data_IF_732362641469
#
_entry.id   IF_732362641469
#
_cell.length_a   1.000
_cell.length_b   1.000
_cell.length_c   1.000
_cell.angle_alpha   90.00
_cell.angle_beta   90.00
_cell.angle_gamma   90.00
#
_symmetry.space_group_name_H-M   'P 1'
#
loop_
_entity.id
_entity.type
_entity.pdbx_description
1 polymer ?
#
# COMPACT_ATOMS: atom_id res chain seq x y z
N UNK A 1 18.52 -10.20 30.88
CA UNK A 1 17.69 -10.42 29.57
C UNK A 1 18.38 -10.88 28.47
N UNK A 2 17.06 -12.13 27.85
CA UNK A 2 17.72 -12.46 26.52
C UNK A 2 17.61 -11.66 25.48
N UNK A 3 18.74 -11.40 24.72
CA UNK A 3 18.47 -10.69 23.32
C UNK A 3 17.13 -10.94 22.34
N UNK A 4 17.64 -12.64 22.67
CA UNK A 4 16.46 -13.28 21.70
C UNK A 4 14.97 -12.68 22.05
N UNK A 5 14.43 -12.51 23.36
CA UNK A 5 13.37 -11.79 23.82
C UNK A 5 12.70 -9.69 23.42
N UNK A 6 14.16 -10.12 23.34
CA UNK A 6 14.37 -8.15 23.28
C UNK A 6 13.95 -7.90 21.86
N UNK A 7 14.74 -8.07 21.12
CA UNK A 7 14.38 -7.73 19.70
C UNK A 7 13.55 -7.53 18.96
N UNK A 8 12.46 -8.81 18.93
CA UNK A 8 11.77 -8.44 18.32
C UNK A 8 10.41 -7.53 19.15
N UNK A 9 10.49 -7.35 20.41
CA UNK A 9 9.97 -5.60 21.17
C UNK A 9 10.70 -4.73 20.84
N UNK A 10 11.95 -4.03 20.63
CA UNK A 10 12.25 -3.45 19.75
C UNK A 10 12.65 -3.16 18.49
N UNK A 11 12.31 -3.98 17.92
CA UNK A 11 12.31 -3.77 16.30
C UNK A 11 11.14 -3.67 16.27
N UNK A 12 9.79 -3.98 16.74
CA UNK A 12 8.28 -3.84 16.64
C UNK A 12 8.06 -2.32 16.63
N UNK A 13 8.70 -1.87 18.00
CA UNK A 13 8.37 -0.17 18.31
C UNK A 13 9.27 0.50 17.34
N UNK A 14 10.40 0.57 16.55
CA UNK A 14 11.05 0.79 16.02
C UNK A 14 10.15 1.19 14.48
N UNK A 15 9.89 -0.40 13.92
CA UNK A 15 8.84 -0.28 12.55
C UNK A 15 7.63 0.82 12.99
N UNK A 16 7.11 0.46 13.97
CA UNK A 16 5.77 1.20 14.56
C UNK A 16 5.81 2.55 13.66
N UNK A 17 7.27 2.95 14.45
CA UNK A 17 7.15 4.24 14.83
C UNK A 17 8.03 5.41 13.49
N UNK A 18 8.75 3.91 12.75
CA UNK A 18 8.99 4.35 11.16
C UNK A 18 7.76 4.53 10.26
N UNK A 19 6.84 3.75 10.58
CA UNK A 19 5.22 3.88 9.71
C UNK A 19 4.85 5.28 9.98
N UNK A 20 4.75 5.79 11.22
CA UNK A 20 4.54 7.41 12.05
C UNK A 20 5.13 8.46 10.97
N UNK A 21 6.06 8.55 11.24
CA UNK A 21 7.55 9.18 10.69
C UNK A 21 7.33 9.61 9.48
N UNK A 22 7.54 8.51 8.47
CA UNK A 22 7.19 8.13 7.38
C UNK A 22 5.60 7.87 6.92
N UNK A 23 4.41 8.92 6.43
CA UNK A 23 3.04 8.73 5.87
C UNK A 23 3.39 8.02 4.62
N UNK A 24 2.37 7.25 3.97
CA UNK A 24 1.63 6.78 3.33
C UNK A 24 2.30 7.58 1.80
N UNK A 25 3.03 6.79 1.26
CA UNK A 25 3.96 7.01 -0.41
C UNK A 25 4.25 8.15 -0.36
N UNK A 26 5.52 7.90 0.79
CA UNK A 26 6.21 9.15 0.93
C UNK A 26 7.72 8.59 0.69
N UNK A 27 8.24 7.44 0.13
CA UNK A 27 8.90 6.54 0.09
C UNK A 27 9.07 6.96 -1.38
N UNK A 28 10.40 6.94 -2.63
CA UNK A 28 10.53 6.86 -3.51
C UNK A 28 9.78 5.18 -4.13
N UNK A 29 9.53 5.31 -5.13
CA UNK A 29 8.74 4.43 -5.90
C UNK A 29 7.32 3.53 -5.19
N UNK A 30 6.81 3.76 -4.04
CA UNK A 30 6.08 3.73 -3.36
C UNK A 30 5.03 2.93 -4.01
N UNK A 31 4.51 4.29 -4.87
CA UNK A 31 3.13 3.75 -5.21
C UNK A 31 2.99 2.86 -6.50
N UNK A 32 4.49 2.92 -7.11
CA UNK A 32 4.23 1.70 -8.01
C UNK A 32 4.49 0.22 -7.32
N UNK A 33 5.74 0.12 -6.38
CA UNK A 33 5.05 -1.00 -5.52
C UNK A 33 4.17 -1.31 -4.84
N UNK A 34 2.89 -0.31 -4.38
CA UNK A 34 1.92 -0.54 -3.93
C UNK A 34 1.14 -0.93 -4.98
N UNK A 35 0.76 -0.46 -6.26
CA UNK A 35 -0.04 -1.24 -7.67
C UNK A 35 0.85 -2.87 -8.02
N UNK A 36 2.07 -2.71 -7.70
CA UNK A 36 2.44 -4.10 -7.62
C UNK A 36 1.67 -4.99 -6.82
N UNK A 37 1.59 -4.77 -5.53
CA UNK A 37 1.11 -5.13 -4.50
C UNK A 37 -0.84 -5.67 -4.77
N UNK A 38 -1.29 -4.41 -5.06
CA UNK A 38 -2.65 -4.47 -5.61
C UNK A 38 -3.13 -5.54 -6.18
N UNK A 39 -1.94 -5.26 -7.64
CA UNK A 39 -2.30 -6.27 -8.53
C UNK A 39 -2.39 -8.03 -7.85
N UNK A 40 -1.24 -8.49 -7.34
CA UNK A 40 -1.69 -9.48 -6.47
C UNK A 40 -2.53 -9.55 -5.58
N UNK A 41 -3.18 -8.93 -5.17
CA UNK A 41 -4.44 -8.54 -4.05
C UNK A 41 -5.62 -8.68 -5.07
N UNK A 42 -5.68 -8.51 -6.18
CA UNK A 42 -6.71 -8.77 -7.17
C UNK A 42 -6.84 -9.97 -7.32
N UNK A 43 -5.36 -10.86 -7.41
CA UNK A 43 -5.33 -12.42 -8.03
C UNK A 43 -5.93 -13.37 -6.84
N UNK A 44 -5.51 -12.93 -5.71
CA UNK A 44 -5.74 -13.20 -4.48
C UNK A 44 -7.32 -13.14 -3.90
N UNK A 45 -7.85 -12.42 -4.33
CA UNK A 45 -9.34 -12.06 -4.27
C UNK A 45 -10.38 -12.54 -5.41
N UNK A 46 -9.49 -13.63 -6.40
CA UNK A 46 -10.37 -13.79 -7.04
C UNK A 46 -10.87 -12.56 -8.48
N UNK A 47 -10.33 -11.35 -8.42
CA UNK A 47 -10.87 -10.36 -9.19
C UNK A 47 -9.15 -10.42 -10.38
N UNK A 48 -10.35 -9.66 -11.84
CA UNK A 48 -9.38 -9.31 -12.73
C UNK A 48 -8.15 -8.36 -12.15
N UNK A 49 -6.80 -8.63 -12.51
CA UNK A 49 -5.65 -7.88 -11.95
C UNK A 49 -5.60 -6.79 -13.08
N UNK A 50 -6.12 -6.92 -14.45
CA UNK A 50 -5.23 -6.07 -15.24
C UNK A 50 -6.40 -5.67 -16.05
N UNK A 51 -6.22 -4.40 -16.61
CA UNK A 51 -6.74 -4.04 -18.29
C UNK A 51 -6.05 -4.74 -19.38
N UNK A 52 -6.48 -4.28 -20.39
CA UNK A 52 -5.60 -4.90 -21.73
C UNK A 52 -4.62 -4.11 -21.81
N UNK A 53 -4.09 -2.58 -21.36
CA UNK A 53 -2.96 -2.04 -21.71
C UNK A 53 -1.75 -2.63 -20.53
N UNK A 54 -2.36 -3.52 -19.33
CA UNK A 54 -1.53 -3.60 -18.35
C UNK A 54 -1.32 -3.10 -17.12
N UNK A 55 -2.53 -1.71 -17.20
CA UNK A 55 -2.74 -1.15 -15.99
C UNK A 55 -3.81 -2.06 -15.14
N UNK A 56 -3.22 -1.88 -13.31
CA UNK A 56 -3.66 -2.65 -12.72
C UNK A 56 -5.44 -1.89 -12.34
N UNK A 57 -6.10 -2.59 -11.92
CA UNK A 57 -7.79 -2.54 -11.75
C UNK A 57 -7.75 -2.13 -10.14
N UNK A 58 -7.86 -0.96 -9.68
CA UNK A 58 -8.12 -0.53 -8.63
C UNK A 58 -9.46 0.17 -7.96
N UNK A 59 -9.79 -0.20 -7.18
CA UNK A 59 -11.58 0.82 -6.61
C UNK A 59 -11.29 2.01 -6.98
N UNK A 60 -11.84 3.01 -7.69
CA UNK A 60 -12.01 4.11 -7.90
C UNK A 60 -11.74 5.05 -7.19
N UNK A 61 -11.95 4.43 -5.58
CA UNK A 61 -11.99 6.05 -4.57
C UNK A 61 -10.40 5.63 -3.94
N UNK A 62 -9.49 4.75 -4.17
CA UNK A 62 -8.29 4.81 -4.30
C UNK A 62 -7.32 5.04 -5.27
N UNK A 63 -7.75 5.59 -6.24
CA UNK A 63 -6.76 6.56 -7.06
C UNK A 63 -6.51 7.86 -6.38
N UNK A 64 -7.24 8.21 -5.46
CA UNK A 64 -6.31 9.06 -4.94
C UNK A 64 -5.38 8.84 -3.88
N UNK A 65 -4.59 8.05 -3.41
CA UNK A 65 -3.62 7.56 -3.39
C UNK A 65 -2.35 7.81 -4.23
N UNK A 66 -2.91 7.79 -5.63
CA UNK A 66 -2.23 7.85 -6.75
C UNK A 66 -1.77 9.13 -7.49
N UNK A 67 -2.50 10.18 -6.70
CA UNK A 67 -2.41 11.95 -7.42
C UNK A 67 -3.54 12.46 -6.62
N UNK A 68 -3.51 13.00 -5.33
CA UNK A 68 -4.23 13.85 -4.37
C UNK A 68 -4.40 15.13 -4.82
N UNK A 69 -3.42 15.67 -5.59
CA UNK A 69 -3.65 17.07 -5.84
C UNK A 69 -4.28 17.48 -7.34
N UNK A 70 -4.06 16.32 -7.84
CA UNK A 70 -4.83 16.98 -9.10
C UNK A 70 -6.86 16.17 -9.50
N UNK A 71 -7.21 17.30 -9.79
CA UNK A 71 -8.79 16.84 -9.99
C UNK A 71 -8.48 15.74 -11.28
N UNK A 72 -8.82 14.58 -11.26
CA UNK A 72 -8.98 13.48 -12.71
C UNK A 72 -9.74 13.87 -13.54
N UNK A 73 -9.58 14.08 -14.54
CA UNK A 73 -10.20 14.46 -16.04
C UNK A 73 -10.62 13.33 -16.71
N UNK A 74 -11.79 13.34 -16.51
CA UNK A 74 -12.31 12.03 -17.41
C UNK A 74 -12.72 12.72 -18.92
N UNK A 75 -12.35 11.94 -20.20
CA UNK A 75 -12.96 12.48 -21.35
C UNK A 75 -14.04 11.66 -21.67
N UNK A 76 -15.09 12.22 -21.71
CA UNK A 76 -16.74 11.33 -21.67
C UNK A 76 -16.64 10.24 -22.93
N UNK A 77 -15.91 10.57 -23.46
CA UNK A 77 -16.23 9.35 -24.75
C UNK A 77 -15.12 8.36 -24.32
N UNK A 78 -13.66 8.43 -24.06
CA UNK A 78 -12.85 7.54 -23.96
C UNK A 78 -12.93 7.02 -22.27
N UNK A 79 -13.62 7.49 -21.23
CA UNK A 79 -12.95 7.36 -19.48
C UNK A 79 -13.69 5.93 -19.64
N UNK A 80 -14.15 5.18 -19.65
CA UNK A 80 -14.83 3.99 -20.03
C UNK A 80 -14.18 3.00 -20.93
N UNK A 81 -13.33 2.36 -20.33
CA UNK A 81 -13.14 0.84 -21.21
C UNK A 81 -13.17 -0.51 -20.42
N UNK A 82 -13.97 -1.53 -20.88
CA UNK A 82 -14.00 -3.07 -20.33
C UNK A 82 -14.31 -2.82 -18.97
N UNK A 83 -15.77 -2.18 -18.54
CA UNK A 83 -16.63 -1.70 -17.72
C UNK A 83 -15.13 -1.24 -16.42
N UNK A 84 -14.36 -0.37 -17.07
CA UNK A 84 -13.20 0.57 -15.98
C UNK A 84 -13.28 1.36 -16.44
N UNK A 85 -13.08 2.25 -15.05
CA UNK A 85 -13.14 3.90 -15.32
C UNK A 85 -11.42 4.09 -15.91
N UNK A 86 -11.26 4.77 -16.75
CA UNK A 86 -10.00 5.25 -17.05
C UNK A 86 -9.69 6.86 -17.11
N UNK A 87 -8.87 7.41 -16.39
CA UNK A 87 -8.18 8.75 -15.71
C UNK A 87 -7.62 9.33 -17.12
N UNK A 88 -8.01 10.57 -17.27
CA UNK A 88 -6.85 10.52 -17.91
C UNK A 88 -5.94 11.56 -17.54
N UNK A 89 -4.34 11.76 -17.92
CA UNK A 89 -3.63 12.64 -17.18
C UNK A 89 -3.05 11.95 -16.24
N UNK A 90 -2.10 10.88 -15.90
CA UNK A 90 -0.99 10.66 -14.98
C UNK A 90 0.05 11.80 -14.95
N UNK A 91 0.16 12.33 -13.65
CA UNK A 91 1.34 12.74 -13.52
C UNK A 91 2.82 12.17 -13.59
N UNK A 92 3.96 11.95 -13.93
CA UNK A 92 5.27 11.18 -14.17
C UNK A 92 5.82 11.55 -12.48
N UNK A 93 5.92 11.22 -11.73
CA UNK A 93 6.64 11.68 -10.72
C UNK A 93 6.37 12.30 -9.56
N UNK A 94 5.01 11.88 -8.44
CA UNK A 94 4.63 12.17 -7.64
C UNK A 94 5.24 12.51 -6.74
N UNK A 95 5.19 13.93 -6.29
CA UNK A 95 5.82 14.50 -4.95
C UNK A 95 4.01 14.44 -3.76
N UNK A 96 4.26 13.58 -2.44
CA UNK A 96 3.82 13.42 -1.51
C UNK A 96 3.10 14.40 -1.10
N UNK A 97 1.61 14.71 -1.37
CA UNK A 97 0.75 15.58 -1.43
C UNK A 97 0.36 15.98 0.27
N UNK A 98 0.06 17.04 0.52
CA UNK A 98 0.30 17.15 1.88
C UNK A 98 -1.11 16.76 2.63
N UNK A 99 -2.15 16.49 1.73
CA UNK A 99 -3.38 16.02 2.06
C UNK A 99 -3.35 14.21 2.16
N UNK A 100 -2.23 13.83 1.71
CA UNK A 100 -2.26 12.44 2.17
C UNK A 100 -0.99 11.96 3.54
N UNK A 101 -0.67 13.33 3.62
CA UNK A 101 0.20 13.21 4.45
C UNK A 101 -0.65 13.56 6.24
N UNK A 102 -1.58 14.47 6.06
CA UNK A 102 -2.72 14.82 6.77
C UNK A 102 -4.03 14.26 6.94
N UNK A 103 -4.08 13.21 6.01
CA UNK A 103 -4.76 11.94 6.17
C UNK A 103 -4.49 10.54 7.09
N UNK A 104 -3.05 10.98 6.32
CA UNK A 104 -1.86 9.62 7.34
C UNK A 104 -2.11 9.28 8.99
N UNK A 105 -1.86 10.82 9.49
CA UNK A 105 -1.51 11.53 10.45
C UNK A 105 -3.17 11.14 11.23
N UNK A 106 -4.15 11.58 10.49
CA UNK A 106 -5.60 11.43 11.45
C UNK A 106 -5.78 10.08 11.67
N UNK A 107 -5.00 8.87 10.56
CA UNK A 107 -5.37 7.82 10.84
C UNK A 107 -4.92 6.78 11.74
N UNK A 108 -3.65 7.70 12.28
CA UNK A 108 -2.68 7.49 13.68
C UNK A 108 -3.39 8.10 14.86
N UNK A 109 -4.20 9.46 15.11
CA UNK A 109 -4.88 10.26 15.85
C UNK A 109 -6.04 9.27 15.78
N UNK A 110 -6.84 8.36 15.20
CA UNK A 110 -7.96 8.07 15.39
C UNK A 110 -9.23 8.63 14.97
N UNK A 111 -8.65 9.87 13.83
CA UNK A 111 -9.98 10.67 12.99
C UNK A 111 -10.01 10.75 11.84
N UNK A 112 -8.91 9.77 11.11
CA UNK A 112 -9.24 8.87 9.99
C UNK A 112 -10.62 8.08 9.76
N UNK A 113 -11.22 8.09 8.79
CA UNK A 113 -11.79 7.65 7.85
C UNK A 113 -11.54 5.79 7.86
N UNK A 114 -11.97 5.11 8.65
CA UNK A 114 -11.61 3.70 9.07
C UNK A 114 -12.57 2.97 7.89
N UNK A 115 -13.60 3.28 7.55
CA UNK A 115 -14.33 3.09 5.94
C UNK A 115 -13.84 3.27 4.61
N UNK A 116 -13.94 3.28 3.61
CA UNK A 116 -14.27 4.11 2.16
C UNK A 116 -15.34 3.69 2.16
N UNK A 117 -16.17 5.19 2.28
CA UNK A 117 -17.56 5.90 2.33
C UNK A 117 -17.99 5.61 1.19
N UNK A 118 -17.03 5.75 -0.16
CA UNK A 118 -17.67 6.44 -1.32
C UNK A 118 -15.72 5.43 -2.65
N UNK A 119 -16.82 3.54 -2.64
CA UNK A 119 -15.79 2.96 -3.54
C UNK A 119 -16.15 3.72 -4.67
N UNK A 120 -16.99 4.72 -4.70
CA UNK A 120 -17.18 4.67 -6.98
C UNK A 120 -16.81 6.00 -6.86
N UNK A 121 -16.75 6.54 -7.80
CA UNK A 121 -16.60 7.66 -8.95
C UNK A 121 -17.55 7.91 -9.62
N UNK A 122 -18.71 9.13 -9.42
CA UNK A 122 -19.89 9.27 -10.42
C UNK A 122 -19.53 10.43 -11.46
N UNK A 123 -19.41 10.03 -12.48
CA UNK A 123 -19.48 10.35 -13.81
C UNK A 123 -20.16 10.01 -15.10
N UNK A 124 -20.81 11.02 -15.53
CA UNK A 124 -21.87 11.51 -17.13
C UNK A 124 -23.22 10.54 -15.96
N UNK A 125 -23.67 10.68 -14.98
CA UNK A 125 -24.51 9.98 -14.01
C UNK A 125 -24.63 8.92 -13.85
N UNK A 126 -23.80 8.02 -14.00
CA UNK A 126 -23.24 6.70 -13.43
C UNK A 126 -22.13 6.72 -12.25
N UNK A 127 -22.19 5.41 -11.74
CA UNK A 127 -21.54 5.18 -10.52
C UNK A 127 -20.38 4.28 -11.17
N UNK A 128 -18.96 4.55 -11.04
CA UNK A 128 -18.06 2.93 -11.53
C UNK A 128 -17.00 3.10 -9.84
N UNK A 129 -17.15 1.85 -9.77
CA UNK A 129 -16.66 1.33 -8.69
C UNK A 129 -15.15 0.96 -8.70
N UNK A 130 -14.83 1.05 -10.17
CA UNK A 130 -13.46 -0.04 -10.60
C UNK A 130 -12.78 1.28 -11.27
N UNK A 131 -11.40 1.72 -11.05
CA UNK A 131 -10.88 2.01 -11.81
C UNK A 131 -9.17 1.53 -12.59
N UNK A 132 -8.50 2.32 -13.38
CA UNK A 132 -7.60 2.13 -13.95
C UNK A 132 -6.39 3.09 -12.99
N UNK A 133 -5.52 2.25 -12.35
CA UNK A 133 -4.00 2.77 -11.92
C UNK A 133 -3.68 3.71 -12.93
N UNK A 134 -3.16 4.80 -12.04
CA UNK A 134 -2.18 5.96 -12.92
C UNK A 134 -1.01 5.36 -13.64
N UNK A 135 -0.49 4.58 -12.14
CA UNK A 135 0.88 4.22 -12.41
C UNK A 135 0.92 2.88 -13.30
N UNK A 136 2.09 2.26 -13.62
CA UNK A 136 2.00 0.80 -13.83
C UNK A 136 2.61 0.10 -13.09
N UNK A 137 2.35 -1.17 -12.70
CA UNK A 137 3.02 -2.25 -11.82
C UNK A 137 4.45 -2.07 -11.81
N UNK A 138 5.62 -2.71 -11.16
CA UNK A 138 6.77 -2.71 -11.03
C UNK A 138 6.67 -4.18 -12.09
N UNK A 139 7.38 -4.53 -12.94
CA UNK A 139 7.86 -5.43 -13.75
C UNK A 139 8.81 -6.27 -12.65
N UNK A 140 9.02 -7.08 -12.00
CA UNK A 140 9.34 -8.03 -10.84
C UNK A 140 8.66 -9.00 -10.36
N UNK A 141 9.41 -10.00 -9.80
CA UNK A 141 8.94 -11.16 -9.71
C UNK A 141 8.24 -11.05 -8.28
N UNK A 142 6.89 -12.04 -8.42
CA UNK A 142 5.27 -11.57 -7.68
C UNK A 142 5.65 -12.07 -6.22
N UNK A 143 6.62 -12.59 -5.93
CA UNK A 143 6.61 -13.34 -4.10
C UNK A 143 7.21 -12.28 -3.61
N UNK A 144 7.94 -11.43 -4.03
CA UNK A 144 8.75 -9.90 -3.30
C UNK A 144 7.26 -9.16 -2.51
N UNK A 145 5.57 -9.05 -3.62
CA UNK A 145 4.65 -8.13 -2.73
C UNK A 145 3.96 -8.92 -2.56
N UNK A 146 4.09 -10.25 -1.96
CA UNK A 146 3.10 -11.38 -1.46
C UNK A 146 2.72 -10.72 -0.10
N UNK A 147 3.60 -10.40 0.89
CA UNK A 147 3.08 -10.09 2.18
C UNK A 147 2.53 -8.36 2.21
N UNK A 148 3.11 -7.71 1.15
CA UNK A 148 2.13 -6.46 1.14
C UNK A 148 1.00 -6.70 0.47
N UNK A 149 0.78 -7.71 -0.28
CA UNK A 149 -0.70 -8.04 -0.76
C UNK A 149 -1.40 -8.73 -0.14
N UNK A 150 -1.11 -9.63 1.12
CA UNK A 150 -1.44 -10.19 1.86
C UNK A 150 -2.31 -8.60 3.15
N UNK A 151 -1.46 -7.60 3.31
CA UNK A 151 -2.06 -6.92 4.00
C UNK A 151 -3.12 -5.77 3.44
N UNK A 152 -2.80 -5.82 2.03
CA UNK A 152 -3.73 -5.63 1.28
C UNK A 152 -5.01 -5.85 1.29
N UNK A 153 -5.05 -6.97 0.61
CA UNK A 153 -6.53 -7.68 0.91
C UNK A 153 -6.99 -7.88 1.68
N UNK A 154 -6.04 -7.52 3.06
CA UNK A 154 -7.10 -8.06 4.36
C UNK A 154 -8.36 -6.91 4.65
N UNK A 155 -7.70 -5.91 4.84
CA UNK A 155 -7.84 -4.38 4.49
C UNK A 155 -9.11 -4.06 3.72
N UNK A 156 -9.08 -4.72 2.20
CA UNK A 156 -9.61 -4.62 1.29
C UNK A 156 -11.36 -5.34 1.87
N UNK A 157 -10.90 -6.92 1.99
CA UNK A 157 -11.96 -7.77 2.80
C UNK A 157 -12.73 -6.92 4.05
N UNK A 158 -12.14 -6.66 4.87
CA UNK A 158 -12.82 -5.84 5.71
C UNK A 158 -13.49 -4.20 5.39
N UNK A 159 -13.31 -3.83 4.44
CA UNK A 159 -13.71 -2.81 3.75
C UNK A 159 -13.43 -1.61 4.23
N UNK A 160 -12.21 -1.39 4.06
CA UNK A 160 -11.43 -0.50 4.84
C UNK A 160 -11.08 0.56 3.97
N UNK A 161 -10.95 2.36 4.61
CA UNK A 161 -10.10 3.22 3.04
C UNK A 161 -8.84 3.29 2.84
N UNK A 162 -8.79 3.84 2.12
CA UNK A 162 -7.48 4.04 0.76
C UNK A 162 -5.90 3.94 1.59
N UNK A 163 -6.23 4.75 2.68
CA UNK A 163 -4.80 4.94 3.43
C UNK A 163 -4.77 3.63 4.48
N UNK A 164 -5.90 2.92 5.25
CA UNK A 164 -5.51 1.85 5.89
C UNK A 164 -4.68 0.70 4.93
N UNK A 165 -5.55 0.75 3.19
CA UNK A 165 -4.47 -0.30 2.42
C UNK A 165 -3.04 -0.34 2.45
N UNK A 166 -2.33 0.84 2.56
CA UNK A 166 -0.76 0.68 2.44
C UNK A 166 -0.64 1.08 4.04
N UNK A 167 -1.44 1.08 5.19
CA UNK A 167 -1.10 0.93 6.57
C UNK A 167 -0.59 -0.61 6.86
N UNK A 168 -1.60 -1.39 6.16
CA UNK A 168 -2.03 -3.27 6.10
C UNK A 168 -0.59 -3.69 5.60
N UNK A 169 -0.77 -3.22 4.18
CA UNK A 169 0.38 -3.65 3.59
C UNK A 169 2.28 -3.80 4.07
N UNK A 170 2.00 -2.19 4.99
CA UNK A 170 3.78 -1.92 5.75
C UNK A 170 3.44 -2.94 6.75
N UNK A 171 2.37 -2.82 7.40
CA UNK A 171 2.55 -3.63 8.82
C UNK A 171 2.91 -5.20 8.67
N UNK A 172 2.03 -6.10 7.30
CA UNK A 172 2.27 -7.56 6.79
C UNK A 172 3.53 -7.57 7.08
N UNK A 173 4.02 -6.88 6.28
CA UNK A 173 5.81 -6.90 5.64
C UNK A 173 6.95 -6.39 7.12
N UNK A 174 6.14 -5.88 7.49
CA UNK A 174 6.99 -5.49 9.43
C UNK A 174 7.05 -6.88 10.11
N UNK A 175 5.43 -7.09 10.06
CA UNK A 175 5.45 -8.36 10.74
C UNK A 175 6.34 -9.80 10.03
N UNK A 176 6.31 -9.78 9.17
CA UNK A 176 7.01 -10.66 8.91
C UNK A 176 8.67 -10.97 8.88
N UNK A 177 9.19 -9.54 8.59
CA UNK A 177 10.56 -8.81 8.59
C UNK A 177 11.08 -9.08 10.23
N UNK A 178 9.88 -9.09 11.59
CA UNK A 178 10.20 -9.44 12.58
C UNK A 178 10.23 -10.72 12.99
N UNK A 179 9.19 -11.73 12.54
CA UNK A 179 9.66 -13.04 12.41
C UNK A 179 10.39 -13.29 11.84
N UNK A 180 11.34 -12.96 10.72
CA UNK A 180 11.55 -14.07 9.99
C UNK A 180 13.19 -13.61 10.84
N UNK A 181 13.32 -12.17 11.15
CA UNK A 181 14.99 -12.10 11.68
C UNK A 181 14.94 -12.19 13.07
N UNK A 182 13.99 -12.59 13.81
CA UNK A 182 13.94 -12.94 15.46
C UNK A 182 13.91 -14.23 15.26
N UNK A 183 13.66 -15.28 14.47
CA UNK A 183 13.33 -16.62 14.20
C UNK A 183 15.29 -16.66 13.42
N UNK A 184 16.26 -15.84 12.98
CA UNK A 184 17.27 -16.21 12.53
C UNK A 184 18.01 -16.00 14.10
N UNK A 185 18.40 -14.87 14.75
CA UNK A 185 18.83 -14.29 15.89
C UNK A 185 18.29 -15.57 17.08
N UNK A 186 17.25 -16.49 16.88
CA UNK A 186 17.35 -17.45 17.58
C UNK A 186 18.36 -18.82 17.23
N UNK A 187 18.15 -19.02 15.69
CA UNK A 187 19.23 -20.18 15.34
C UNK A 187 20.57 -19.76 15.57
N UNK A 188 21.43 -18.08 15.55
CA UNK A 188 22.78 -18.07 15.57
C UNK A 188 22.94 -18.67 17.11
N UNK A 189 24.55 -19.09 16.99
CA UNK A 189 25.02 -19.74 18.26
C UNK A 189 26.30 -18.04 18.69
N UNK A 190 26.54 -17.29 17.66
CA UNK A 190 27.21 -16.25 17.92
C UNK A 190 26.81 -15.28 17.14
N UNK A 191 27.28 -13.52 17.29
CA UNK A 191 26.92 -12.79 16.77
C UNK A 191 25.55 -12.53 16.93
N UNK A 192 25.03 -12.60 17.84
CA UNK A 192 23.77 -11.97 18.02
C UNK A 192 23.60 -10.47 18.09
N UNK A 193 24.02 -10.50 18.50
CA UNK A 193 23.99 -8.59 18.89
C UNK A 193 24.54 -7.91 17.44
N UNK A 194 25.15 -7.95 16.56
CA UNK A 194 25.52 -8.03 14.92
C UNK A 194 24.37 -7.83 14.20
N UNK A 195 23.28 -9.12 14.46
CA UNK A 195 22.09 -9.02 14.30
C UNK A 195 21.59 -8.13 13.99
N UNK A 196 21.32 -7.81 15.86
CA UNK A 196 20.30 -7.63 16.43
C UNK A 196 20.84 -5.51 15.90
N UNK A 197 21.67 -5.21 15.28
CA UNK A 197 21.99 -4.11 15.57
C UNK A 197 21.95 -3.75 13.65
N UNK A 198 21.95 -4.94 12.86
CA UNK A 198 21.66 -4.41 11.48
C UNK A 198 20.14 -3.53 11.43
N UNK A 199 19.41 -5.32 12.12
CA UNK A 199 17.87 -5.23 11.85
C UNK A 199 17.67 -4.18 12.34
N UNK A 200 18.15 -3.24 13.24
CA UNK A 200 17.75 -1.79 13.47
C UNK A 200 17.85 -0.78 12.20
N UNK A 201 18.55 -0.43 11.37
CA UNK A 201 18.76 0.16 10.57
C UNK A 201 18.09 0.29 9.44
N UNK A 202 17.39 0.72 9.60
CA UNK A 202 16.14 1.62 7.93
C UNK A 202 17.07 0.95 6.57
N UNK A 203 16.97 -0.19 5.85
CA UNK A 203 16.90 0.05 4.73
C UNK A 203 15.84 0.34 3.36
#
# INVERSE_FOLDING_TARGET
FSIVKIYPIVLTLFGLAYMYVFPAMSAPDEIAHFISAYKISNIMLGERATVTDGHVIIRAGDLWLEDTDNEYKFDANKSVKEGVLIPEGGSHGKIVSSKLEEASYKVFYGEGNLRSRNSGISFNGKTYDKAQSLHSPVNTIPSVYFFAALGITIARILGLGSVYLVIFGRLTNLAVFVLLTSFAIKLLPKFKEFIFLIGLFPT
#
